data_IF_022857040795
#
_entry.id   IF_022857040795
#
_cell.length_a   1.000
_cell.length_b   1.000
_cell.length_c   1.000
_cell.angle_alpha   90.00
_cell.angle_beta   90.00
_cell.angle_gamma   90.00
#
_symmetry.space_group_name_H-M   'P 1'
#
loop_
_entity.id
_entity.type
_entity.pdbx_description
1 polymer ?
#
# COMPACT_ATOMS: atom_id res chain seq x y z
N UNK A 1 19.77 13.21 38.74
CA UNK A 1 18.39 12.65 38.27
C UNK A 1 17.76 13.54 36.97
N UNK A 2 17.66 12.67 35.94
CA UNK A 2 16.91 13.23 34.61
C UNK A 2 15.64 13.40 34.63
N UNK A 3 15.11 14.04 33.62
CA UNK A 3 13.75 15.04 33.28
C UNK A 3 12.67 13.93 33.53
N UNK A 4 13.18 12.44 33.22
CA UNK A 4 12.20 10.95 33.05
C UNK A 4 12.23 10.27 34.07
N UNK A 5 13.33 10.19 34.68
CA UNK A 5 13.37 9.32 35.74
C UNK A 5 12.07 9.01 36.87
N UNK A 6 11.17 9.85 37.00
CA UNK A 6 9.99 9.80 37.56
C UNK A 6 8.44 9.70 36.24
N UNK A 7 8.79 9.81 35.06
CA UNK A 7 7.74 9.53 34.51
C UNK A 7 7.63 8.49 33.91
N UNK A 8 8.54 7.17 34.31
CA UNK A 8 8.12 6.25 33.68
C UNK A 8 7.69 4.72 35.40
N UNK A 9 7.43 5.67 36.68
CA UNK A 9 7.64 4.50 37.77
C UNK A 9 5.75 4.84 38.08
N UNK A 10 4.91 5.52 37.24
CA UNK A 10 3.34 5.31 37.99
C UNK A 10 2.75 5.37 36.31
N UNK A 11 2.24 4.55 35.69
CA UNK A 11 0.90 4.44 35.10
C UNK A 11 0.63 2.77 35.04
N UNK A 12 -0.01 2.37 36.22
CA UNK A 12 -1.18 1.12 35.85
C UNK A 12 -2.04 1.20 34.96
N UNK A 13 -1.82 1.08 33.35
CA UNK A 13 -2.76 1.19 32.68
C UNK A 13 -3.88 -0.35 32.43
N UNK A 14 -4.92 0.02 31.81
CA UNK A 14 -5.92 -0.63 31.92
C UNK A 14 -5.30 -1.58 30.38
N UNK A 15 -4.56 -1.36 29.60
CA UNK A 15 -3.89 -1.29 28.79
C UNK A 15 -2.92 -2.73 28.65
N UNK A 16 -3.17 -4.01 28.12
CA UNK A 16 -2.22 -4.65 28.59
C UNK A 16 -0.90 -4.39 26.78
N UNK A 17 -1.70 -3.60 25.80
CA UNK A 17 -0.86 -3.04 24.47
C UNK A 17 -1.99 -2.39 23.95
N UNK A 18 -1.19 -1.24 23.97
CA UNK A 18 -2.54 0.28 23.28
C UNK A 18 -1.74 0.18 22.43
N UNK A 19 -0.64 -0.63 21.70
CA UNK A 19 -0.62 -0.78 19.71
C UNK A 19 -1.46 -1.49 19.85
N UNK A 20 -2.18 -1.95 19.88
CA UNK A 20 -3.43 -2.86 19.62
C UNK A 20 -4.33 -2.56 19.06
N UNK A 21 -4.79 -1.10 19.44
CA UNK A 21 -5.99 -0.42 18.56
C UNK A 21 -5.50 1.01 18.70
N UNK A 22 -4.64 1.05 17.39
CA UNK A 22 -3.61 1.86 16.83
C UNK A 22 -4.32 1.66 15.23
N UNK A 23 -5.03 2.43 14.26
CA UNK A 23 -5.99 2.14 13.37
C UNK A 23 -5.18 1.36 12.53
N UNK A 24 -3.79 1.51 12.24
CA UNK A 24 -2.73 1.05 11.08
C UNK A 24 -2.32 -0.05 12.00
N UNK A 25 -2.62 -0.84 12.87
CA UNK A 25 -2.22 -2.35 13.55
C UNK A 25 -2.82 -2.94 12.48
N UNK A 26 -1.71 -4.03 12.05
CA UNK A 26 -2.20 -5.11 10.98
C UNK A 26 -2.23 -6.78 12.40
N UNK A 27 -3.33 -7.04 13.05
CA UNK A 27 -3.28 -8.26 13.49
C UNK A 27 -3.06 -9.49 12.69
N UNK A 28 -2.12 -10.52 13.48
CA UNK A 28 -1.58 -11.85 12.72
C UNK A 28 -2.93 -12.16 11.95
N UNK A 29 -3.96 -12.71 12.71
CA UNK A 29 -5.19 -12.86 11.98
C UNK A 29 -6.17 -12.27 11.61
N UNK A 30 -6.83 -12.27 10.81
CA UNK A 30 -8.13 -11.46 10.35
C UNK A 30 -9.29 -12.05 10.16
N UNK A 31 -10.23 -12.32 11.64
CA UNK A 31 -11.38 -13.13 11.41
C UNK A 31 -12.32 -12.69 10.58
N UNK A 32 -13.00 -13.79 9.70
CA UNK A 32 -14.62 -13.57 8.76
C UNK A 32 -14.05 -12.83 7.57
N UNK A 33 -12.52 -12.85 7.41
CA UNK A 33 -12.15 -12.45 5.89
C UNK A 33 -11.05 -13.46 4.93
N UNK A 34 -11.82 -14.38 6.21
CA UNK A 34 -10.61 -15.20 4.89
C UNK A 34 -10.80 -15.92 3.44
N UNK A 35 -12.22 -15.64 3.02
CA UNK A 35 -12.92 -15.80 1.79
C UNK A 35 -12.22 -14.93 0.75
N UNK A 36 -12.24 -13.35 1.71
CA UNK A 36 -11.40 -11.93 0.68
C UNK A 36 -10.20 -11.98 0.43
N UNK A 37 -9.93 -12.48 1.32
CA UNK A 37 -7.82 -12.41 1.10
C UNK A 37 -7.70 -13.52 0.53
N UNK A 38 -8.00 -14.87 0.31
CA UNK A 38 -8.17 -15.47 -0.28
C UNK A 38 -8.10 -15.11 -1.80
N UNK A 39 -9.22 -14.71 -2.23
CA UNK A 39 -9.69 -14.04 -3.47
C UNK A 39 -8.88 -13.16 -3.67
N UNK A 40 -8.13 -12.16 -2.97
CA UNK A 40 -7.18 -11.46 -3.15
C UNK A 40 -6.01 -11.76 -3.75
N UNK A 41 -5.39 -13.14 -2.87
CA UNK A 41 -4.33 -13.86 -3.04
C UNK A 41 -4.50 -14.61 -4.29
N UNK A 42 -5.39 -14.99 -5.27
CA UNK A 42 -6.20 -16.00 -6.23
C UNK A 42 -5.66 -15.10 -7.23
N UNK A 43 -5.88 -13.75 -7.26
CA UNK A 43 -5.39 -12.60 -8.25
C UNK A 43 -4.54 -11.96 -8.43
N UNK A 44 -3.53 -12.00 -7.46
CA UNK A 44 -2.29 -11.77 -7.68
C UNK A 44 -1.12 -12.47 -7.85
N UNK A 45 -1.34 -14.38 -7.43
CA UNK A 45 -1.02 -15.52 -7.60
C UNK A 45 -0.05 -15.69 -8.80
N UNK A 46 -0.96 -15.05 -10.03
CA UNK A 46 -0.33 -15.04 -11.41
C UNK A 46 1.18 -14.65 -11.58
N UNK A 47 1.17 -13.26 -10.75
CA UNK A 47 2.36 -12.72 -10.72
C UNK A 47 3.94 -13.73 -10.34
N UNK A 48 4.01 -14.11 -9.18
CA UNK A 48 4.64 -14.80 -8.92
C UNK A 48 4.64 -16.65 -9.92
N UNK A 49 4.29 -16.63 -10.55
CA UNK A 49 4.24 -17.48 -12.02
C UNK A 49 4.47 -16.73 -13.38
N UNK A 50 5.22 -15.01 -13.44
CA UNK A 50 5.61 -14.41 -14.20
C UNK A 50 4.53 -13.96 -15.56
N UNK A 51 2.97 -14.17 -14.80
CA UNK A 51 1.99 -14.17 -15.90
C UNK A 51 1.23 -12.90 -15.40
N UNK A 52 0.57 -11.80 -16.24
CA UNK A 52 -0.32 -10.68 -15.59
C UNK A 52 -1.67 -11.26 -14.38
N UNK A 53 -1.32 -10.76 -12.99
CA UNK A 53 -2.12 -10.73 -12.22
C UNK A 53 -3.85 -10.23 -12.54
N UNK A 54 -4.64 -10.17 -11.88
CA UNK A 54 -6.06 -9.60 -11.93
C UNK A 54 -6.61 -8.64 -11.26
N UNK A 55 -6.58 -7.64 -11.93
CA UNK A 55 -7.09 -5.95 -11.45
C UNK A 55 -8.61 -6.23 -10.81
N UNK A 56 -8.89 -5.76 -9.43
CA UNK A 56 -9.95 -6.17 -9.04
C UNK A 56 -10.60 -4.49 -8.55
N UNK A 57 -11.69 -4.84 -8.02
CA UNK A 57 -12.08 -2.92 -7.17
C UNK A 57 -12.84 -3.75 -5.98
N UNK A 58 -12.05 -3.55 -4.92
CA UNK A 58 -13.12 -3.71 -3.35
C UNK A 58 -13.62 -2.37 -3.10
N UNK A 59 -15.29 -3.01 -3.10
CA UNK A 59 -16.10 -2.28 -3.00
C UNK A 59 -16.73 -2.39 -1.03
N UNK A 60 -17.28 -1.38 -0.19
CA UNK A 60 -18.48 -1.96 0.56
C UNK A 60 -18.27 -0.19 1.60
N UNK A 61 -19.10 -0.83 2.55
CA UNK A 61 -19.56 0.27 3.87
C UNK A 61 -18.04 0.63 4.29
N UNK A 62 -18.08 2.26 5.10
CA UNK A 62 -16.86 2.41 6.01
C UNK A 62 -16.88 1.38 6.77
N UNK A 63 -15.23 1.00 7.83
CA UNK A 63 -15.42 0.37 8.56
C UNK A 63 -15.20 -1.49 8.59
N UNK A 64 -15.63 -1.59 7.43
CA UNK A 64 -15.57 -3.42 7.57
C UNK A 64 -14.36 -4.01 7.61
N UNK A 65 -13.22 -3.22 7.35
CA UNK A 65 -12.26 -4.21 6.98
C UNK A 65 -11.64 -4.08 5.57
N UNK A 66 -12.49 -3.53 4.87
CA UNK A 66 -11.29 -3.51 3.80
C UNK A 66 -9.78 -3.50 3.24
N UNK A 67 -9.74 -2.15 3.78
CA UNK A 67 -8.41 -1.71 3.84
C UNK A 67 -7.33 -2.67 4.62
N UNK A 68 -7.99 -2.92 6.17
CA UNK A 68 -6.76 -4.28 6.93
C UNK A 68 -6.77 -5.62 6.05
N UNK A 69 -8.09 -5.80 5.71
CA UNK A 69 -7.79 -7.10 4.44
C UNK A 69 -6.79 -7.05 3.22
N UNK A 70 -7.03 -6.06 2.98
CA UNK A 70 -6.02 -5.40 2.06
C UNK A 70 -4.56 -5.24 1.95
N UNK A 71 -4.37 -4.51 3.15
CA UNK A 71 -2.67 -4.65 3.55
C UNK A 71 -2.57 -5.58 4.57
N UNK A 72 -3.11 -6.26 4.72
CA UNK A 72 -2.82 -8.15 5.52
C UNK A 72 -2.20 -8.60 4.27
N UNK A 73 -3.28 -8.95 2.78
CA UNK A 73 -2.64 -9.89 1.66
C UNK A 73 -1.06 -9.37 1.86
N UNK A 74 -1.05 -7.67 1.18
CA UNK A 74 0.02 -7.01 0.68
C UNK A 74 0.80 -7.74 1.79
N UNK A 75 0.93 -7.59 3.31
CA UNK A 75 2.06 -7.87 4.07
C UNK A 75 2.55 -9.16 3.79
N UNK A 76 1.52 -10.05 3.41
CA UNK A 76 2.17 -11.49 3.61
C UNK A 76 2.74 -12.00 2.01
N UNK A 77 2.29 -10.85 0.92
CA UNK A 77 2.95 -11.04 -0.40
C UNK A 77 4.47 -10.11 -0.05
N UNK A 78 4.79 -9.60 0.34
CA UNK A 78 5.66 -8.82 0.76
C UNK A 78 6.96 -9.51 1.43
N UNK A 79 6.40 -10.99 2.36
CA UNK A 79 7.11 -11.30 3.24
C UNK A 79 7.51 -12.85 2.31
N UNK A 80 6.56 -13.18 1.15
CA UNK A 80 7.19 -14.37 0.59
C UNK A 80 7.63 -13.90 -0.75
N UNK A 81 7.89 -13.02 -1.08
CA UNK A 81 9.16 -12.38 -2.24
C UNK A 81 9.11 -11.15 -2.79
N UNK A 82 10.47 -10.92 -2.48
CA UNK A 82 11.35 -9.77 -3.09
C UNK A 82 11.04 -9.50 -4.58
N UNK A 83 10.37 -10.59 -5.49
CA UNK A 83 10.13 -10.45 -7.02
C UNK A 83 9.44 -9.69 -7.28
N UNK A 84 8.18 -9.07 -6.66
CA UNK A 84 7.20 -8.24 -6.47
C UNK A 84 7.28 -7.03 -6.10
N UNK A 85 7.15 -5.65 -6.74
CA UNK A 85 6.81 -4.20 -6.04
C UNK A 85 5.54 -4.53 -5.84
N UNK A 86 5.57 -4.05 -4.26
CA UNK A 86 3.97 -3.50 -3.36
C UNK A 86 3.66 -1.83 -3.91
N UNK A 87 3.02 -1.56 -4.17
CA UNK A 87 2.52 -0.01 -4.35
C UNK A 87 1.26 -0.03 -3.52
N UNK A 88 1.43 0.58 -2.29
CA UNK A 88 0.16 1.33 -1.62
C UNK A 88 0.15 2.56 -1.89
N UNK A 89 -0.96 2.65 -1.83
CA UNK A 89 -0.95 4.55 -2.26
C UNK A 89 -2.44 4.57 -1.17
N UNK A 90 -2.47 5.59 -0.23
CA UNK A 90 -3.89 6.11 0.29
C UNK A 90 -4.03 7.61 -0.51
N UNK A 91 -5.09 7.34 -1.34
CA UNK A 91 -5.69 7.93 -2.12
C UNK A 91 -6.55 9.51 -1.54
N UNK A 92 -6.73 9.13 0.05
CA UNK A 92 -7.46 10.36 0.51
C UNK A 92 -6.13 11.08 1.35
N UNK A 93 -4.76 10.65 1.08
CA UNK A 93 -3.91 11.69 1.37
C UNK A 93 -2.90 12.12 0.04
N UNK A 94 -2.99 11.28 -0.96
CA UNK A 94 -2.55 12.09 -2.01
C UNK A 94 -3.43 11.49 -3.60
N UNK A 95 -4.00 12.50 -3.25
CA UNK A 95 -5.16 12.73 -4.18
C UNK A 95 -4.51 13.18 -5.84
N UNK A 96 -3.70 14.07 -5.70
CA UNK A 96 -3.34 14.12 -7.38
C UNK A 96 -2.09 13.27 -7.87
N UNK A 97 -2.25 13.55 -9.35
CA UNK A 97 -1.45 12.40 -9.99
C UNK A 97 0.41 12.74 -9.65
N UNK A 98 0.86 14.19 -9.27
CA UNK A 98 1.71 14.41 -8.64
C UNK A 98 2.41 13.77 -7.39
N UNK A 99 1.45 14.08 -6.27
CA UNK A 99 1.15 13.39 -5.32
C UNK A 99 1.28 11.62 -5.06
N UNK A 100 0.75 11.52 -5.58
CA UNK A 100 0.36 9.83 -6.13
C UNK A 100 1.86 9.54 -6.66
N UNK A 101 2.78 10.02 -7.75
CA UNK A 101 4.13 9.56 -8.15
C UNK A 101 4.53 9.96 -7.30
N UNK A 102 4.93 11.05 -6.63
CA UNK A 102 6.00 11.47 -5.59
C UNK A 102 6.06 9.99 -4.13
N UNK A 103 4.67 9.81 -3.60
CA UNK A 103 4.86 8.44 -2.95
C UNK A 103 5.17 7.46 -3.74
N UNK A 104 5.03 7.01 -5.08
CA UNK A 104 5.89 5.93 -5.60
C UNK A 104 6.92 6.51 -5.50
N UNK A 105 7.41 7.14 -5.76
CA UNK A 105 9.14 7.69 -6.06
C UNK A 105 9.63 7.22 -4.30
N UNK A 106 8.90 7.85 -3.64
CA UNK A 106 9.43 7.55 -1.76
C UNK A 106 9.26 5.93 -1.36
N UNK A 107 8.27 5.11 -1.96
CA UNK A 107 8.08 3.94 -1.83
C UNK A 107 9.22 2.78 -2.49
N UNK A 108 9.54 3.24 -3.70
CA UNK A 108 10.83 3.00 -4.22
C UNK A 108 12.81 3.14 -4.12
N UNK A 109 12.75 4.41 -2.56
CA UNK A 109 13.44 5.21 -2.42
C UNK A 109 14.47 6.23 -3.26
N UNK A 110 13.48 6.14 -4.54
CA UNK A 110 14.15 7.98 -5.55
C UNK A 110 13.49 8.66 -4.88
N UNK A 111 15.10 9.28 -4.74
CA UNK A 111 15.12 10.92 -3.87
C UNK A 111 15.35 12.20 -5.08
N UNK A 112 15.62 11.92 -6.41
CA UNK A 112 15.46 12.83 -7.13
C UNK A 112 14.50 13.55 -7.78
N UNK A 113 14.02 14.16 -7.15
CA UNK A 113 12.51 14.25 -7.44
C UNK A 113 12.23 16.05 -7.38
N UNK A 114 12.95 17.03 -7.02
CA UNK A 114 12.86 18.14 -7.15
C UNK A 114 13.26 18.63 -8.47
N UNK A 115 12.08 19.48 -8.65
CA UNK A 115 11.89 20.14 -10.30
C UNK A 115 11.87 19.18 -11.16
N UNK A 116 11.43 18.34 -11.28
CA UNK A 116 10.49 17.54 -12.51
C UNK A 116 9.08 17.30 -12.02
N UNK A 117 8.73 17.46 -13.31
CA UNK A 117 7.13 17.24 -14.31
C UNK A 117 6.73 15.74 -13.23
N UNK A 118 5.58 15.69 -13.47
CA UNK A 118 4.73 14.49 -13.21
C UNK A 118 4.96 13.32 -14.30
N UNK A 119 4.90 14.12 -15.59
CA UNK A 119 5.75 13.19 -17.00
C UNK A 119 7.01 12.53 -16.61
N UNK A 120 8.09 13.55 -15.95
CA UNK A 120 9.53 13.14 -15.86
C UNK A 120 9.73 12.18 -14.47
N UNK A 121 8.91 12.43 -13.71
CA UNK A 121 8.94 11.19 -12.54
C UNK A 121 8.29 9.45 -12.82
N UNK A 122 7.13 9.59 -13.70
CA UNK A 122 6.57 8.84 -14.02
C UNK A 122 7.10 7.93 -14.97
N UNK A 123 8.15 8.51 -16.10
CA UNK A 123 8.65 7.37 -16.98
C UNK A 123 10.00 7.03 -16.00
N UNK A 124 10.75 7.55 -14.61
CA UNK A 124 11.73 7.16 -14.14
C UNK A 124 11.03 5.78 -13.16
N UNK A 125 9.80 6.17 -12.53
CA UNK A 125 9.38 5.15 -11.69
C UNK A 125 9.08 3.78 -12.82
N UNK A 126 8.59 4.09 -13.78
CA UNK A 126 7.92 2.80 -15.14
C UNK A 126 9.07 2.38 -15.28
N UNK A 127 10.30 2.75 -15.44
CA UNK A 127 11.57 2.12 -15.70
C UNK A 127 12.06 1.29 -14.29
N UNK A 128 12.27 1.41 -13.42
CA UNK A 128 12.21 1.06 -12.12
C UNK A 128 11.15 -0.27 -12.08
N UNK A 129 10.08 -0.34 -11.94
CA UNK A 129 8.98 -0.84 -12.11
C UNK A 129 8.76 -2.40 -12.82
N UNK A 130 8.89 -1.50 -14.33
CA UNK A 130 9.61 -2.63 -14.95
C UNK A 130 10.38 -3.81 -14.63
N UNK A 131 10.91 -3.52 -13.72
CA UNK A 131 12.36 -5.12 -13.89
C UNK A 131 11.63 -6.12 -13.20
N UNK A 132 10.53 -5.69 -12.30
CA UNK A 132 10.02 -6.68 -11.29
C UNK A 132 8.10 -6.90 -11.80
N UNK A 133 7.65 -7.65 -11.32
CA UNK A 133 6.44 -7.51 -11.02
C UNK A 133 5.59 -6.48 -10.31
N UNK A 134 4.52 -6.14 -10.77
CA UNK A 134 4.29 -5.37 -9.77
C UNK A 134 2.34 -5.36 -9.39
N UNK A 135 2.25 -4.89 -8.03
CA UNK A 135 1.05 -5.17 -7.47
C UNK A 135 0.52 -3.59 -6.97
N UNK A 136 -0.54 -2.81 -7.61
CA UNK A 136 -0.90 -1.68 -7.37
C UNK A 136 -1.66 -1.89 -6.53
N UNK A 137 -2.02 -0.80 -5.10
CA UNK A 137 -3.06 -0.99 -4.39
C UNK A 137 -3.60 0.75 -4.16
N UNK A 138 -4.39 1.31 -4.90
CA UNK A 138 -4.95 2.14 -4.42
C UNK A 138 -5.70 2.47 -3.50
N UNK A 139 -6.08 2.76 -2.34
CA UNK A 139 -6.79 2.85 -1.08
C UNK A 139 -7.94 4.05 -1.38
N UNK A 140 -9.19 4.02 -0.93
CA UNK A 140 -9.97 5.19 -1.07
C UNK A 140 -9.62 5.68 -2.84
N UNK A 141 -9.80 5.04 -3.71
CA UNK A 141 -9.58 5.54 -4.67
C UNK A 141 -10.58 6.56 -5.22
N UNK A 142 -11.76 6.56 -5.19
CA UNK A 142 -12.89 7.66 -4.81
C UNK A 142 -12.84 9.02 -4.82
N UNK A 143 -11.09 9.36 -3.90
CA UNK A 143 -10.60 10.49 -3.74
C UNK A 143 -9.71 10.73 -4.84
N UNK A 144 -9.19 10.36 -5.92
CA UNK A 144 -8.77 10.66 -6.87
C UNK A 144 -9.04 12.00 -7.82
N UNK A 145 -8.40 13.06 -7.78
CA UNK A 145 -8.59 14.00 -8.43
C UNK A 145 -8.92 14.24 -9.92
N UNK A 146 -8.23 13.01 -10.68
CA UNK A 146 -7.98 12.99 -12.21
C UNK A 146 -7.32 11.81 -12.13
N UNK A 147 -8.48 10.76 -12.80
CA UNK A 147 -8.26 9.12 -12.99
C UNK A 147 -7.39 9.08 -13.88
N UNK A 148 -7.06 9.86 -15.03
CA UNK A 148 -6.19 9.62 -15.84
C UNK A 148 -4.91 9.12 -15.40
N UNK A 149 -4.15 9.06 -14.19
CA UNK A 149 -2.89 8.34 -13.50
C UNK A 149 -2.93 7.28 -13.55
N UNK A 150 -4.34 6.49 -13.29
CA UNK A 150 -4.54 5.30 -13.46
C UNK A 150 -4.39 4.57 -14.75
N UNK A 151 -4.57 4.73 -15.74
CA UNK A 151 -4.64 4.56 -16.79
C UNK A 151 -3.22 5.02 -17.75
N UNK A 152 -2.55 5.68 -17.29
CA UNK A 152 -1.08 6.09 -17.06
C UNK A 152 0.08 5.20 -17.13
N UNK A 153 -0.54 4.32 -15.44
CA UNK A 153 0.64 3.71 -15.09
C UNK A 153 0.41 2.06 -15.73
N UNK A 154 -1.02 2.01 -15.68
CA UNK A 154 -1.48 0.41 -16.43
C UNK A 154 -0.38 0.58 -17.65
N UNK A 155 -0.68 1.71 -18.61
CA UNK A 155 -0.17 1.90 -19.78
C UNK A 155 1.30 2.05 -20.03
N UNK A 156 2.25 2.16 -18.98
CA UNK A 156 3.79 2.37 -18.71
C UNK A 156 4.30 1.47 -17.99
N UNK A 157 3.37 0.48 -17.24
CA UNK A 157 3.85 -0.84 -16.80
C UNK A 157 3.13 -2.11 -16.74
N UNK A 158 4.24 -2.22 -17.75
CA UNK A 158 3.65 -3.71 -18.55
C UNK A 158 4.05 -5.36 -18.00
N UNK A 159 4.40 -5.61 -16.67
CA UNK A 159 4.43 -6.27 -16.21
C UNK A 159 4.09 -6.29 -14.63
#
# INVERSE_FOLDING_TARGET
>A
MGLFDNTLKDSESLFLNEVALDPTFIPPIIQYRENQQKYMADCIRPLLMKRNGKNILITGAPGIGKTLATRFVLKELEEETDDIHIIYINCWKSNTAYKIVLDICELLDYKFTHNKTTEDLLKKISSILNKKAVVFCFDEVDKIDNPNILYNLIEDVYR
#
